data_IF_158356287631
#
_entry.id   IF_158356287631
#
_cell.length_a   1.000
_cell.length_b   1.000
_cell.length_c   1.000
_cell.angle_alpha   90.00
_cell.angle_beta   90.00
_cell.angle_gamma   90.00
#
_symmetry.space_group_name_H-M   'P 1'
#
loop_
_entity.id
_entity.type
_entity.pdbx_description
1 polymer ?
#
# COMPACT_ATOMS: atom_id res chain seq x y z
N UNK A 1 -15.27 -8.01 22.53
CA UNK A 1 -14.01 -7.87 22.16
C UNK A 1 -13.37 -8.92 21.15
N UNK A 2 -14.01 -10.22 20.94
CA UNK A 2 -13.12 -10.83 20.01
C UNK A 2 -13.88 -10.31 18.70
N UNK A 3 -14.88 -9.77 18.18
CA UNK A 3 -15.45 -9.48 17.10
C UNK A 3 -14.65 -8.26 16.77
N UNK A 4 -14.10 -7.37 17.82
CA UNK A 4 -13.64 -5.85 17.59
C UNK A 4 -12.47 -6.17 16.94
N UNK A 5 -11.28 -7.22 17.51
CA UNK A 5 -10.34 -7.48 17.21
C UNK A 5 -10.29 -8.63 15.99
N UNK A 6 -11.12 -9.01 15.73
CA UNK A 6 -11.42 -9.47 13.71
C UNK A 6 -11.67 -8.21 13.07
N UNK A 7 -12.44 -7.59 13.48
CA UNK A 7 -12.79 -6.34 12.75
C UNK A 7 -11.46 -5.72 12.23
N UNK A 8 -10.47 -5.33 13.37
CA UNK A 8 -9.00 -4.55 13.19
C UNK A 8 -8.29 -5.65 12.15
N UNK A 9 -7.89 -6.86 12.81
CA UNK A 9 -6.83 -7.39 11.99
C UNK A 9 -7.99 -7.50 9.66
N UNK A 10 -9.04 -7.64 10.00
CA UNK A 10 -9.39 -7.43 8.51
C UNK A 10 -9.14 -5.91 7.77
N UNK A 11 -9.25 -5.10 8.28
CA UNK A 11 -8.85 -3.93 8.47
C UNK A 11 -7.49 -3.71 8.09
N UNK A 12 -6.79 -3.88 9.12
CA UNK A 12 -5.15 -4.08 8.48
C UNK A 12 -4.41 -4.94 7.63
N UNK A 13 -5.37 -5.77 6.92
CA UNK A 13 -4.59 -7.01 6.21
C UNK A 13 -5.19 -5.87 4.80
N UNK A 14 -6.85 -5.34 4.69
CA UNK A 14 -7.07 -4.42 3.52
C UNK A 14 -6.46 -3.37 3.33
N UNK A 15 -5.55 -2.20 4.25
CA UNK A 15 -4.82 -1.30 4.02
C UNK A 15 -3.46 -2.14 3.62
N UNK A 16 -2.54 -3.08 3.85
CA UNK A 16 -1.85 -3.99 4.21
C UNK A 16 -2.01 -4.28 2.18
N UNK A 17 -2.61 -4.69 1.84
CA UNK A 17 -2.97 -5.19 0.57
C UNK A 17 -3.10 -3.66 -0.49
N UNK A 18 -3.64 -2.72 -0.19
CA UNK A 18 -3.83 -1.63 -0.99
C UNK A 18 -2.52 -0.74 -1.23
N UNK A 19 -1.78 -0.76 0.26
CA UNK A 19 -0.64 -0.47 0.18
C UNK A 19 0.67 -0.83 -1.03
N UNK A 20 0.44 -2.15 -0.26
CA UNK A 20 1.35 -3.25 -1.55
C UNK A 20 0.86 -3.26 -3.10
N UNK A 21 -0.67 -2.83 -3.62
CA UNK A 21 -1.00 -2.11 -4.60
C UNK A 21 -0.55 -0.79 -5.48
N UNK A 22 -0.11 0.35 -4.43
CA UNK A 22 0.14 1.19 -4.84
C UNK A 22 1.73 1.59 -4.90
N UNK A 23 2.78 0.51 -4.25
CA UNK A 23 3.78 0.63 -4.10
C UNK A 23 3.90 0.09 -5.73
N UNK A 24 3.44 -1.00 -6.69
CA UNK A 24 3.64 -1.63 -7.11
C UNK A 24 3.23 -0.54 -8.44
N UNK A 25 2.16 0.43 -8.27
CA UNK A 25 2.02 1.50 -8.63
C UNK A 25 2.63 2.55 -9.10
N UNK A 26 3.29 2.79 -8.27
CA UNK A 26 4.50 3.56 -8.03
C UNK A 26 6.16 3.20 -8.37
N UNK A 27 6.02 2.36 -8.50
CA UNK A 27 6.54 1.63 -9.48
C UNK A 27 6.79 1.02 -10.71
N UNK A 28 5.64 1.16 -10.93
CA UNK A 28 5.46 0.87 -12.58
C UNK A 28 5.44 2.31 -13.29
N UNK A 29 5.12 3.40 -12.57
CA UNK A 29 5.48 4.98 -13.28
C UNK A 29 7.25 4.72 -13.85
N UNK A 30 8.11 4.26 -13.07
CA UNK A 30 9.30 3.78 -13.46
C UNK A 30 9.89 3.16 -14.72
N UNK A 31 8.98 2.42 -15.02
CA UNK A 31 9.14 1.25 -16.51
C UNK A 31 7.57 1.69 -17.48
N UNK A 32 7.92 1.83 -18.51
CA UNK A 32 7.14 2.44 -19.70
C UNK A 32 6.81 1.25 -20.50
N UNK A 33 7.50 -0.21 -20.02
CA UNK A 33 6.56 -1.11 -20.93
C UNK A 33 5.61 -1.93 -19.89
N UNK A 34 5.20 -1.36 -18.83
CA UNK A 34 4.25 -1.68 -17.85
C UNK A 34 2.71 -1.96 -18.06
N UNK A 35 2.15 -3.38 -18.06
CA UNK A 35 0.86 -3.85 -18.26
C UNK A 35 -0.17 -2.70 -18.23
N UNK A 36 -1.51 -2.78 -18.91
CA UNK A 36 -2.59 -1.79 -18.64
C UNK A 36 -3.15 -1.46 -16.99
N UNK A 37 -2.81 -2.43 -16.35
CA UNK A 37 -3.56 -2.70 -15.04
C UNK A 37 -2.39 -2.02 -14.25
N UNK A 38 -1.54 -2.02 -14.37
CA UNK A 38 0.08 -1.51 -13.11
C UNK A 38 -0.36 -0.09 -14.25
N UNK A 39 -0.22 0.28 -15.25
CA UNK A 39 -0.48 2.06 -15.25
C UNK A 39 -2.01 2.78 -15.04
N UNK A 40 -2.76 1.73 -14.75
CA UNK A 40 -4.00 2.18 -13.93
C UNK A 40 -3.72 1.76 -12.48
N UNK A 41 -2.94 1.66 -11.63
CA UNK A 41 -2.43 1.71 -10.21
C UNK A 41 -1.79 2.94 -10.27
N UNK A 42 -0.33 2.93 -11.32
CA UNK A 42 0.45 4.23 -11.17
C UNK A 42 -0.41 5.50 -11.36
N UNK A 43 -1.45 5.62 -12.10
CA UNK A 43 -1.94 6.49 -11.88
C UNK A 43 -2.86 7.12 -10.61
N UNK A 44 -3.70 6.30 -10.09
CA UNK A 44 -4.14 5.97 -8.90
C UNK A 44 -2.96 6.50 -7.80
N UNK A 45 -1.80 5.79 -7.78
CA UNK A 45 -0.67 6.63 -6.82
C UNK A 45 -0.76 8.08 -7.39
N UNK A 46 -0.22 8.14 -8.76
CA UNK A 46 0.32 9.58 -8.73
C UNK A 46 -0.80 10.66 -8.29
N UNK A 47 -1.89 10.12 -8.28
CA UNK A 47 -3.37 11.24 -7.81
C UNK A 47 -3.29 11.07 -6.11
N UNK A 48 -3.06 10.36 -5.74
CA UNK A 48 -2.85 10.07 -4.18
C UNK A 48 -1.63 10.65 -3.59
N UNK A 49 -0.70 10.50 -4.62
CA UNK A 49 0.89 11.31 -4.32
C UNK A 49 0.23 13.00 -4.30
N UNK A 50 -0.19 13.25 -4.87
CA UNK A 50 -0.62 14.82 -6.19
C UNK A 50 -1.83 15.38 -4.91
N UNK A 51 -2.27 14.78 -4.35
CA UNK A 51 -3.51 14.98 -3.21
C UNK A 51 -2.69 15.29 -2.33
N UNK A 52 -1.46 14.05 -1.48
CA UNK A 52 -0.89 14.22 -0.13
C UNK A 52 0.37 14.82 -0.03
N UNK A 53 0.61 15.48 -1.10
CA UNK A 53 1.63 16.65 -1.49
C UNK A 53 3.45 16.23 -0.96
N UNK A 54 3.05 14.91 -1.28
CA UNK A 54 4.53 13.90 -0.77
C UNK A 54 5.53 14.50 -1.86
N UNK A 55 6.87 14.93 -0.82
CA UNK A 55 7.87 15.49 -2.19
C UNK A 55 8.99 14.52 -2.49
N UNK A 56 8.12 13.35 -2.49
CA UNK A 56 9.25 12.27 -2.74
C UNK A 56 9.07 11.70 -4.34
N UNK A 57 10.03 10.91 -4.48
CA UNK A 57 10.29 10.69 -6.00
C UNK A 57 9.45 9.03 -5.76
N UNK A 58 9.57 8.80 -6.95
CA UNK A 58 8.51 7.50 -7.20
C UNK A 58 9.19 6.33 -6.41
N UNK A 59 10.36 6.24 -6.66
CA UNK A 59 11.10 5.27 -5.85
C UNK A 59 11.22 4.87 -4.62
N UNK A 60 11.35 6.28 -4.37
CA UNK A 60 11.27 6.41 -2.09
C UNK A 60 9.33 6.34 -1.90
N UNK A 61 8.85 6.60 -2.89
CA UNK A 61 6.96 6.48 -2.15
C UNK A 61 6.91 5.03 -2.13
N UNK A 62 7.20 4.16 -3.25
CA UNK A 62 7.24 2.70 -3.93
C UNK A 62 7.68 2.13 -2.38
N UNK A 63 9.13 2.21 -1.82
CA UNK A 63 10.08 1.87 -0.89
C UNK A 63 8.78 1.84 0.79
N UNK A 64 8.33 3.45 0.62
CA UNK A 64 7.72 3.93 1.74
C UNK A 64 6.54 2.73 2.02
N UNK A 65 5.49 2.71 0.79
CA UNK A 65 4.53 2.12 0.86
C UNK A 65 4.52 0.44 0.96
N UNK A 66 5.21 0.24 0.70
CA UNK A 66 6.48 -1.33 0.95
C UNK A 66 6.44 -1.63 2.50
N UNK A 67 7.13 -0.55 2.93
CA UNK A 67 7.45 -0.65 4.25
C UNK A 67 6.18 -0.21 5.02
N UNK A 68 5.26 0.27 4.78
CA UNK A 68 3.47 0.57 5.79
C UNK A 68 3.04 -1.00 5.18
N UNK A 69 3.00 -1.51 4.27
CA UNK A 69 2.34 -2.76 3.46
C UNK A 69 3.02 -4.04 4.78
N UNK A 70 4.73 -3.89 5.10
CA UNK A 70 5.15 -5.04 6.26
C UNK A 70 4.47 -4.57 7.23
N UNK A 71 4.77 -2.96 7.96
CA UNK A 71 4.52 -3.03 8.97
C UNK A 71 2.85 -3.34 9.72
N UNK A 72 1.90 -2.81 8.47
CA UNK A 72 0.53 -3.56 8.64
C UNK A 72 -0.01 -4.63 8.89
N UNK A 73 0.70 -5.45 8.27
CA UNK A 73 1.00 -7.35 7.98
C UNK A 73 1.44 -7.90 9.39
N UNK A 74 2.61 -7.23 9.91
CA UNK A 74 2.90 -7.33 11.13
C UNK A 74 2.15 -7.41 12.62
N UNK A 75 1.83 -5.97 12.08
CA UNK A 75 0.21 -5.66 13.55
C UNK A 75 -0.69 -6.59 13.19
N UNK A 76 -1.31 -6.57 11.99
CA UNK A 76 -2.26 -7.59 11.72
C UNK A 76 -2.20 -8.89 12.45
N UNK A 77 -0.64 -9.69 12.31
CA UNK A 77 -0.28 -10.50 12.40
C UNK A 77 0.00 -10.69 14.42
N UNK A 78 0.16 -9.83 14.52
CA UNK A 78 0.35 -9.62 16.30
C UNK A 78 -0.86 -9.70 17.01
N UNK A 79 -2.17 -8.84 16.28
CA UNK A 79 -3.25 -8.90 16.89
C UNK A 79 -3.81 -9.78 16.87
N UNK A 80 -3.62 -11.15 15.94
CA UNK A 80 -4.03 -12.20 15.72
C UNK A 80 -4.29 -13.23 17.31
N UNK A 81 -5.23 -13.30 17.63
CA UNK A 81 -5.71 -13.52 19.14
C UNK A 81 -5.34 -15.11 19.05
N UNK A 82 -4.33 -15.22 20.16
CA UNK A 82 -3.63 -16.68 20.53
C UNK A 82 -5.11 -17.70 21.29
#
# INVERSE_FOLDING_TARGET
>A
MRALLALLMVLLALLAVLSAALSLGALASLNGGSSTALAALSAAEALLAGRLRLPLEAFWRAVAEGLLACLLVWLAAYVKPR
#
